data_IF_309186870846
#
_entry.id   IF_309186870846
#
_cell.length_a   1.000
_cell.length_b   1.000
_cell.length_c   1.000
_cell.angle_alpha   90.00
_cell.angle_beta   90.00
_cell.angle_gamma   90.00
#
_symmetry.space_group_name_H-M   'P 1'
#
loop_
_entity.id
_entity.type
_entity.pdbx_description
1 polymer ?
#
# COMPACT_ATOMS: atom_id res chain seq x y z
N UNK A 1 -30.33 12.42 6.19
CA UNK A 1 -31.03 11.18 7.25
C UNK A 1 -29.64 11.29 7.99
N UNK A 2 -29.51 11.83 9.34
CA UNK A 2 -28.27 10.98 10.12
C UNK A 2 -28.54 9.69 10.88
N UNK A 3 -27.91 8.59 10.86
CA UNK A 3 -27.78 7.90 11.78
C UNK A 3 -26.96 7.25 12.81
N UNK A 4 -27.17 8.20 13.46
CA UNK A 4 -25.68 8.48 15.09
C UNK A 4 -25.57 6.89 15.22
N UNK A 5 -24.32 6.40 15.80
CA UNK A 5 -23.67 5.21 16.07
C UNK A 5 -23.92 5.19 17.32
N UNK A 6 -23.58 5.83 18.14
CA UNK A 6 -23.73 6.39 19.60
C UNK A 6 -25.63 6.06 20.32
N UNK A 7 -26.35 5.82 19.37
CA UNK A 7 -27.76 5.18 19.82
C UNK A 7 -28.03 4.06 19.30
N UNK A 8 -27.02 3.10 18.22
CA UNK A 8 -27.19 1.66 18.63
C UNK A 8 -25.98 0.85 19.17
N UNK A 9 -26.09 1.14 19.99
CA UNK A 9 -24.54 0.54 20.59
C UNK A 9 -24.32 -1.50 20.68
N UNK A 10 -25.14 -1.69 19.87
CA UNK A 10 -25.38 -3.17 19.42
C UNK A 10 -25.31 -2.97 18.23
N UNK A 11 -24.78 -2.18 16.86
CA UNK A 11 -24.35 -2.22 15.77
C UNK A 11 -22.75 -2.47 15.34
N UNK A 12 -22.32 -3.67 14.67
CA UNK A 12 -21.05 -3.74 14.14
C UNK A 12 -21.56 -2.91 12.88
N UNK A 13 -20.43 -2.39 12.55
CA UNK A 13 -20.34 -1.80 11.34
C UNK A 13 -18.84 -2.03 10.12
N UNK A 14 -18.71 -2.75 9.54
CA UNK A 14 -17.64 -3.33 8.93
C UNK A 14 -17.52 -1.81 7.42
N UNK A 15 -16.01 -1.40 7.42
CA UNK A 15 -16.19 -0.67 6.50
C UNK A 15 -14.90 -0.75 5.72
N UNK A 16 -15.23 -1.05 4.26
CA UNK A 16 -13.61 -0.76 3.57
C UNK A 16 -12.97 0.24 3.85
N UNK A 17 -13.98 1.75 3.60
CA UNK A 17 -13.80 3.06 3.22
C UNK A 17 -13.47 3.51 5.01
N UNK A 18 -13.38 3.10 5.82
CA UNK A 18 -13.00 2.91 7.56
C UNK A 18 -13.57 4.09 8.47
N UNK A 19 -15.10 3.96 8.17
CA UNK A 19 -15.89 4.20 8.71
C UNK A 19 -16.76 3.55 9.68
N UNK A 20 -16.52 2.19 9.54
CA UNK A 20 -16.88 1.31 10.92
C UNK A 20 -15.86 0.83 11.69
N UNK A 21 -16.47 0.11 12.85
CA UNK A 21 -15.70 -0.58 14.19
C UNK A 21 -14.35 -1.28 13.48
N UNK A 22 -14.84 -1.93 12.07
CA UNK A 22 -13.64 -2.93 12.13
C UNK A 22 -13.16 -2.49 10.56
N UNK A 23 -11.79 -2.35 10.51
CA UNK A 23 -10.94 -1.79 9.08
C UNK A 23 -10.96 -2.90 8.34
N UNK A 24 -12.01 -3.19 7.32
CA UNK A 24 -11.88 -4.15 6.84
C UNK A 24 -11.12 -3.86 4.96
N UNK A 25 -10.05 -4.70 4.19
CA UNK A 25 -9.42 -4.37 3.47
C UNK A 25 -10.60 -3.64 2.14
N UNK A 26 -10.61 -2.53 1.00
CA UNK A 26 -10.82 -2.39 0.58
C UNK A 26 -10.86 -3.06 -0.59
N UNK A 27 -12.39 -3.25 -0.74
CA UNK A 27 -12.86 -4.17 -2.07
C UNK A 27 -12.96 -4.02 -3.50
N UNK A 28 -11.80 -3.26 -3.86
CA UNK A 28 -11.55 -3.25 -5.57
C UNK A 28 -12.09 -4.28 -5.99
N UNK A 29 -13.25 -3.90 -7.10
CA UNK A 29 -13.74 -5.00 -7.93
C UNK A 29 -12.02 -4.94 -8.86
N UNK A 30 -11.57 -6.27 -8.57
CA UNK A 30 -10.78 -6.74 -9.06
C UNK A 30 -10.90 -7.23 -10.04
N UNK A 31 -10.80 -6.67 -11.28
CA UNK A 31 -11.18 -6.76 -12.60
C UNK A 31 -10.64 -8.25 -12.88
N UNK A 32 -11.57 -9.06 -13.49
CA UNK A 32 -10.59 -10.54 -13.62
C UNK A 32 -8.93 -10.29 -14.65
N UNK A 33 -7.81 -10.39 -13.75
CA UNK A 33 -6.37 -10.31 -14.22
C UNK A 33 -5.67 -10.09 -12.83
N UNK A 34 -6.06 -9.21 -11.92
CA UNK A 34 -5.49 -8.84 -10.83
C UNK A 34 -4.70 -10.13 -9.99
N UNK A 35 -4.66 -11.03 -10.45
CA UNK A 35 -3.72 -12.14 -10.31
C UNK A 35 -2.36 -12.54 -10.69
N UNK A 36 -2.39 -11.29 -11.85
CA UNK A 36 -1.22 -10.96 -12.65
C UNK A 36 -0.48 -9.84 -11.37
N UNK A 37 -0.59 -8.70 -10.49
CA UNK A 37 -0.02 -8.56 -9.82
C UNK A 37 0.76 -9.39 -8.69
N UNK A 38 0.47 -10.42 -8.54
CA UNK A 38 0.87 -11.41 -7.66
C UNK A 38 2.03 -12.04 -8.42
N UNK A 39 1.45 -12.03 -9.53
CA UNK A 39 2.56 -12.95 -10.39
C UNK A 39 3.98 -12.40 -11.41
N UNK A 40 3.55 -11.08 -11.56
CA UNK A 40 5.00 -10.39 -11.73
C UNK A 40 5.88 -10.26 -11.20
N UNK A 41 7.06 -11.11 -11.94
CA UNK A 41 8.01 -10.71 -11.10
C UNK A 41 9.08 -9.60 -11.18
N UNK A 42 9.86 -9.81 -9.58
CA UNK A 42 10.06 -8.84 -8.86
C UNK A 42 11.30 -8.83 -9.27
N UNK A 43 12.45 -7.78 -9.80
CA UNK A 43 13.96 -7.97 -9.57
C UNK A 43 14.01 -7.63 -7.72
N UNK A 44 15.61 -8.15 -7.15
CA UNK A 44 15.87 -7.94 -6.36
C UNK A 44 15.63 -6.64 -5.48
N UNK A 45 15.05 -6.63 -4.45
CA UNK A 45 14.89 -5.63 -3.68
C UNK A 45 15.96 -4.19 -3.53
N UNK A 46 17.60 -4.87 -3.54
CA UNK A 46 18.36 -3.95 -3.80
C UNK A 46 19.20 -3.46 -5.12
N UNK A 47 17.81 -3.77 -5.94
CA UNK A 47 18.77 -3.31 -7.59
C UNK A 47 17.13 -2.15 -7.90
N UNK A 48 15.96 -2.52 -6.80
CA UNK A 48 15.17 -1.58 -7.40
C UNK A 48 14.94 -0.15 -7.43
N UNK A 49 14.38 0.39 -8.71
CA UNK A 49 15.32 2.00 -9.31
C UNK A 49 14.47 2.89 -8.33
N UNK A 50 13.25 2.59 -7.47
CA UNK A 50 13.33 3.69 -6.31
C UNK A 50 13.41 3.68 -4.86
N UNK A 51 13.74 4.16 -4.71
CA UNK A 51 13.61 4.34 -3.01
C UNK A 51 11.99 4.05 -2.08
N UNK A 52 11.45 5.43 -3.18
CA UNK A 52 10.09 5.52 -2.42
C UNK A 52 9.16 5.97 -3.69
N UNK A 53 8.04 5.36 -3.88
CA UNK A 53 6.91 6.04 -4.95
C UNK A 53 5.68 6.00 -4.06
N UNK A 54 4.91 7.19 -4.84
CA UNK A 54 3.07 7.13 -4.75
C UNK A 54 2.63 7.45 -5.96
N UNK A 55 1.65 6.62 -5.88
CA UNK A 55 0.22 6.90 -7.25
C UNK A 55 -0.75 7.43 -6.70
N UNK A 56 -1.17 8.26 -7.31
CA UNK A 56 -2.14 8.77 -7.22
C UNK A 56 -2.74 9.91 -7.14
N UNK A 57 -4.26 10.98 -7.49
CA UNK A 57 -4.43 12.01 -7.26
C UNK A 57 -3.95 12.95 -5.98
N UNK A 58 -3.65 13.86 -5.80
CA UNK A 58 -2.60 14.59 -5.07
C UNK A 58 -4.09 15.86 -4.15
N UNK A 59 -5.42 15.32 -5.06
CA UNK A 59 -6.69 16.34 -4.23
C UNK A 59 -7.39 15.65 -3.48
N UNK A 60 -7.06 14.12 -3.79
CA UNK A 60 -8.36 13.20 -3.48
C UNK A 60 -7.87 12.35 -1.97
N UNK A 61 -7.88 13.56 -0.90
CA UNK A 61 -7.45 13.28 0.21
C UNK A 61 -8.27 14.67 1.52
N UNK A 62 -8.86 14.62 2.62
CA UNK A 62 -9.42 15.50 3.37
C UNK A 62 -7.95 16.20 4.16
N UNK A 63 -8.38 17.49 4.32
CA UNK A 63 -7.06 18.41 4.52
C UNK A 63 -6.09 18.31 4.03
N UNK A 64 -5.98 18.82 2.62
CA UNK A 64 -5.08 18.54 2.10
C UNK A 64 -3.76 17.43 2.31
N UNK A 65 -3.91 16.16 3.14
CA UNK A 65 -3.24 15.15 3.49
C UNK A 65 -2.04 14.92 2.10
N UNK A 66 -2.64 14.85 1.13
CA UNK A 66 -1.67 14.36 0.41
C UNK A 66 -0.69 15.14 -0.50
N UNK A 67 -1.19 16.65 -1.09
CA UNK A 67 -0.38 17.27 -1.09
C UNK A 67 0.56 17.79 0.04
N UNK A 68 0.02 17.82 1.32
CA UNK A 68 1.17 17.98 2.48
C UNK A 68 1.96 17.36 2.54
N UNK A 69 1.63 15.71 2.36
CA UNK A 69 2.30 14.70 2.36
C UNK A 69 3.63 14.44 1.21
N UNK A 70 3.09 15.03 -0.18
CA UNK A 70 4.16 15.89 -1.11
C UNK A 70 5.09 16.53 -0.69
N UNK A 71 4.75 17.63 0.09
CA UNK A 71 5.95 19.04 0.08
C UNK A 71 6.70 18.52 1.25
N UNK A 72 5.83 17.35 2.29
CA UNK A 72 7.14 17.10 3.00
C UNK A 72 8.16 16.43 2.65
N UNK A 73 8.19 15.14 1.78
CA UNK A 73 8.85 14.40 0.68
C UNK A 73 9.79 15.11 -0.03
N UNK A 74 8.95 16.54 -0.80
CA UNK A 74 10.09 17.32 -1.18
C UNK A 74 10.96 18.31 -0.51
N UNK A 75 10.80 18.72 0.90
CA UNK A 75 11.39 18.91 1.62
C UNK A 75 12.83 17.57 2.48
N UNK A 76 12.02 16.83 2.34
CA UNK A 76 12.83 15.61 2.70
C UNK A 76 14.20 15.32 1.77
N UNK A 77 13.48 15.01 0.42
CA UNK A 77 14.67 15.01 -0.79
C UNK A 77 15.68 15.98 -0.82
N UNK A 78 15.42 17.07 -0.71
CA UNK A 78 16.06 18.58 -1.02
C UNK A 78 17.21 18.49 -0.03
N UNK A 79 17.24 17.78 1.19
CA UNK A 79 17.91 17.94 2.53
C UNK A 79 18.63 16.86 2.59
N UNK A 80 18.14 15.58 1.57
CA UNK A 80 19.47 14.21 1.73
C UNK A 80 19.92 13.76 0.37
N UNK A 81 20.38 14.57 -0.47
CA UNK A 81 21.20 14.54 -1.91
C UNK A 81 20.33 13.18 -2.60
N UNK A 82 18.69 13.13 -2.67
CA UNK A 82 18.03 12.76 -3.22
C UNK A 82 17.10 13.44 -4.47
N UNK A 83 16.93 12.69 -5.80
CA UNK A 83 16.21 13.04 -6.88
C UNK A 83 14.79 12.70 -6.88
N UNK A 84 14.35 13.68 -6.97
CA UNK A 84 12.71 13.46 -7.42
C UNK A 84 12.56 13.62 -8.51
N UNK A 85 11.61 12.86 -9.14
CA UNK A 85 10.98 12.30 -10.62
C UNK A 85 9.78 12.35 -9.92
N UNK A 86 9.37 13.70 -11.12
CA UNK A 86 7.69 13.95 -11.30
C UNK A 86 7.07 13.29 -12.44
N UNK A 87 7.73 12.69 -13.39
CA UNK A 87 7.08 11.67 -14.50
C UNK A 87 7.85 10.70 -14.94
N UNK A 88 7.55 9.53 -14.62
CA UNK A 88 8.13 8.17 -15.58
C UNK A 88 7.71 8.03 -16.81
N UNK A 89 6.56 8.91 -17.46
CA UNK A 89 6.57 8.46 -18.76
C UNK A 89 7.85 8.79 -19.86
N UNK A 90 8.56 9.92 -19.30
CA UNK A 90 9.45 10.48 -20.22
C UNK A 90 10.25 9.68 -19.80
N UNK A 91 10.79 8.59 -18.93
CA UNK A 91 11.80 7.92 -18.47
C UNK A 91 11.99 6.78 -19.10
N UNK A 92 10.25 5.71 -18.72
CA UNK A 92 10.16 4.39 -19.69
C UNK A 92 10.10 4.72 -21.19
N UNK A 93 9.49 6.01 -21.58
CA UNK A 93 9.60 5.92 -23.42
C UNK A 93 11.07 6.01 -23.73
N UNK A 94 12.12 6.41 -23.19
CA UNK A 94 13.68 6.57 -23.36
C UNK A 94 14.29 4.98 -23.49
N UNK A 95 13.82 4.15 -22.49
CA UNK A 95 13.91 2.74 -22.40
C UNK A 95 13.30 1.82 -22.20
N UNK A 96 12.61 2.00 -23.18
CA UNK A 96 11.52 0.65 -23.49
C UNK A 96 12.10 0.67 -24.79
N UNK A 97 12.89 -0.85 -24.71
CA UNK A 97 13.23 -1.44 -25.64
C UNK A 97 12.03 -1.99 -26.60
N UNK A 98 12.13 -2.90 -27.71
CA UNK A 98 11.26 -3.72 -28.72
C UNK A 98 10.79 -4.67 -27.44
N UNK A 99 9.43 -5.11 -27.44
CA UNK A 99 8.91 -6.17 -26.50
C UNK A 99 9.07 -7.83 -26.95
N UNK A 100 9.96 -8.32 -26.40
CA UNK A 100 10.69 -9.91 -26.58
C UNK A 100 9.53 -10.55 -26.12
N UNK A 101 8.97 -11.60 -27.29
CA UNK A 101 7.99 -12.61 -26.91
C UNK A 101 8.55 -13.99 -26.42
N UNK A 102 8.21 -14.24 -25.02
CA UNK A 102 8.36 -15.35 -24.45
C UNK A 102 7.38 -16.81 -25.17
N UNK A 103 8.10 -17.90 -25.05
CA UNK A 103 7.62 -19.21 -25.87
C UNK A 103 6.22 -19.51 -25.75
N UNK A 104 5.66 -18.55 -24.64
CA UNK A 104 4.17 -18.99 -24.21
C UNK A 104 2.61 -18.05 -24.95
N UNK A 105 3.33 -16.98 -25.07
CA UNK A 105 2.52 -15.85 -26.32
C UNK A 105 2.07 -14.50 -25.80
N UNK A 106 2.32 -14.69 -24.17
CA UNK A 106 1.78 -13.52 -23.39
C UNK A 106 3.19 -12.32 -23.42
N UNK A 107 2.58 -11.56 -23.96
CA UNK A 107 3.62 -9.69 -24.28
C UNK A 107 3.58 -8.76 -22.80
N UNK A 108 4.28 -8.90 -22.00
CA UNK A 108 5.05 -7.92 -20.94
C UNK A 108 6.43 -7.32 -20.96
N UNK A 109 6.99 -6.35 -20.64
CA UNK A 109 7.57 -5.73 -20.72
C UNK A 109 8.98 -5.92 -20.13
N UNK A 110 10.30 -6.31 -20.40
CA UNK A 110 11.69 -6.85 -19.52
C UNK A 110 12.41 -5.77 -19.54
N UNK A 111 12.86 -5.46 -19.08
CA UNK A 111 13.68 -4.13 -18.75
C UNK A 111 15.06 -4.81 -18.36
N UNK A 112 16.21 -4.55 -18.82
CA UNK A 112 17.79 -4.64 -18.64
C UNK A 112 18.29 -3.98 -18.04
N UNK A 113 19.21 -4.07 -17.41
CA UNK A 113 20.06 -4.09 -16.40
C UNK A 113 20.83 -2.86 -16.92
N UNK A 114 20.84 -1.47 -17.20
CA UNK A 114 21.23 -0.63 -17.18
C UNK A 114 22.07 0.85 -15.91
N UNK A 115 22.56 0.78 -15.25
CA UNK A 115 22.79 1.02 -14.46
C UNK A 115 24.24 0.62 -14.19
N UNK A 116 25.23 1.16 -14.96
CA UNK A 116 26.70 0.68 -14.58
C UNK A 116 27.23 0.49 -13.66
N UNK A 117 26.86 1.06 -12.25
CA UNK A 117 26.93 1.04 -10.89
C UNK A 117 25.98 0.67 -9.90
N UNK A 118 26.19 -0.15 -9.58
CA UNK A 118 25.16 -0.85 -8.36
C UNK A 118 25.22 0.42 -7.07
N UNK A 119 24.56 1.30 -7.55
CA UNK A 119 24.23 2.54 -6.54
C UNK A 119 22.51 2.42 -6.36
N UNK A 120 22.37 1.61 -4.97
CA UNK A 120 20.94 1.89 -4.59
C UNK A 120 20.07 3.13 -4.97
N UNK A 121 19.45 3.32 -6.05
CA UNK A 121 19.09 4.61 -6.40
C UNK A 121 18.45 5.80 -5.42
N UNK A 122 18.66 6.52 -4.89
CA UNK A 122 18.36 7.63 -3.89
C UNK A 122 17.07 8.58 -4.84
N UNK A 123 16.20 7.61 -5.59
CA UNK A 123 15.12 8.09 -6.30
C UNK A 123 13.92 8.24 -5.18
N UNK A 124 12.82 9.36 -5.29
CA UNK A 124 11.86 9.18 -4.91
C UNK A 124 10.80 9.70 -6.29
N UNK A 125 9.90 8.55 -6.79
CA UNK A 125 9.32 8.86 -7.35
C UNK A 125 8.02 9.01 -7.18
N UNK A 126 7.24 10.64 -7.54
CA UNK A 126 6.02 10.71 -7.63
C UNK A 126 5.19 10.77 -8.74
N UNK A 127 3.71 10.01 -8.90
CA UNK A 127 3.17 9.75 -9.96
C UNK A 127 1.40 10.20 -9.62
N UNK A 128 1.35 11.22 -10.39
CA UNK A 128 0.01 12.07 -10.27
C UNK A 128 -0.71 11.77 -11.44
N UNK A 129 -2.02 11.75 -10.90
CA UNK A 129 -3.34 11.06 -11.78
C UNK A 129 -3.53 11.02 -13.15
N UNK A 130 -2.86 11.82 -13.73
CA UNK A 130 -3.08 11.48 -14.93
C UNK A 130 -2.89 10.10 -15.87
N UNK A 131 -2.10 9.62 -15.13
CA UNK A 131 -1.49 8.43 -15.87
C UNK A 131 -2.01 7.15 -15.34
N UNK A 132 -2.87 6.95 -14.28
CA UNK A 132 -3.76 5.56 -14.31
C UNK A 132 -4.44 5.28 -14.85
N UNK A 133 -4.72 6.08 -16.41
CA UNK A 133 -4.98 5.43 -17.26
C UNK A 133 -4.52 4.53 -17.87
N UNK A 134 -2.85 4.15 -17.96
CA UNK A 134 -2.05 3.52 -18.06
C UNK A 134 -1.30 2.44 -17.00
N UNK A 135 -2.17 0.92 -17.05
CA UNK A 135 -1.96 0.25 -16.12
C UNK A 135 -0.63 -0.36 -15.98
N UNK A 136 0.05 -0.46 -17.41
CA UNK A 136 1.63 -1.03 -17.17
C UNK A 136 2.22 0.06 -16.35
N UNK A 137 2.20 1.51 -16.65
CA UNK A 137 3.82 2.46 -15.86
C UNK A 137 3.55 2.31 -14.12
N UNK A 138 1.95 2.53 -14.03
CA UNK A 138 1.59 2.58 -12.39
C UNK A 138 2.24 1.82 -11.92
N UNK A 139 2.16 -0.11 -11.99
CA UNK A 139 2.37 -1.27 -11.77
C UNK A 139 3.62 -1.64 -11.63
N UNK A 140 4.05 -0.64 -12.88
CA UNK A 140 6.17 -1.13 -12.89
C UNK A 140 6.50 0.02 -11.90
N UNK A 141 6.44 1.32 -11.59
CA UNK A 141 6.23 2.24 -10.32
C UNK A 141 6.81 1.28 -8.86
N UNK A 142 5.33 1.01 -8.70
CA UNK A 142 5.24 -0.05 -7.90
C UNK A 142 6.26 -0.97 -7.21
N UNK A 143 6.28 -1.82 -8.66
CA UNK A 143 7.11 -2.99 -8.34
C UNK A 143 8.79 -3.08 -8.11
N UNK A 144 8.93 -1.56 -9.02
CA UNK A 144 10.32 -0.94 -9.05
C UNK A 144 10.46 -0.49 -7.69
N UNK A 145 10.16 -0.40 -6.83
CA UNK A 145 9.90 0.65 -6.10
C UNK A 145 10.52 -0.43 -4.26
N UNK A 146 11.28 0.44 -3.03
CA UNK A 146 11.07 -0.67 -2.22
C UNK A 146 10.42 -0.17 -1.58
N UNK A 147 9.55 0.94 -1.43
CA UNK A 147 8.54 1.10 -0.40
C UNK A 147 7.47 2.22 -1.54
N UNK A 148 6.43 1.63 -1.40
CA UNK A 148 4.96 2.71 -1.38
C UNK A 148 4.41 3.18 -0.77
N UNK A 149 4.30 4.72 -0.90
CA UNK A 149 3.20 5.77 0.19
C UNK A 149 1.81 5.22 -0.14
N UNK A 150 0.77 4.73 0.52
CA UNK A 150 -0.25 4.88 0.52
C UNK A 150 -1.36 5.54 1.36
N UNK A 151 -0.89 7.07 1.06
CA UNK A 151 -2.02 8.01 1.98
C UNK A 151 -3.50 7.75 2.35
N UNK A 152 -4.13 7.96 2.92
CA UNK A 152 -5.55 8.07 3.31
C UNK A 152 -6.58 8.71 1.91
N UNK A 153 -7.41 8.08 1.34
CA UNK A 153 -8.04 8.93 0.30
C UNK A 153 -8.95 9.99 1.61
N UNK A 154 -10.44 10.34 0.90
CA UNK A 154 -11.52 10.40 1.70
C UNK A 154 -11.69 9.30 2.95
N UNK A 155 -11.82 8.07 2.34
CA UNK A 155 -11.76 6.87 3.29
C UNK A 155 -10.49 7.00 4.38
N UNK A 156 -10.52 6.37 5.10
CA UNK A 156 -9.62 6.14 6.29
C UNK A 156 -8.16 5.51 5.66
N UNK A 157 -8.56 4.37 4.91
CA UNK A 157 -7.94 3.62 4.32
C UNK A 157 -7.64 4.02 2.87
N UNK A 158 -7.06 3.65 1.42
CA UNK A 158 -6.69 3.49 0.38
C UNK A 158 -6.89 2.61 -0.57
N UNK A 159 -7.50 2.27 -1.71
CA UNK A 159 -7.22 1.55 -2.57
C UNK A 159 -5.89 1.00 -3.29
N UNK A 160 -5.14 1.72 -3.29
CA UNK A 160 -3.83 2.19 -3.18
C UNK A 160 -2.62 0.68 -2.04
N UNK A 161 -3.51 1.06 -1.33
CA UNK A 161 -2.89 0.04 0.34
C UNK A 161 -3.19 -1.43 -0.02
N UNK A 162 -4.41 -1.70 -0.86
CA UNK A 162 -5.10 -2.78 -1.21
C UNK A 162 -4.21 -3.48 -2.50
N UNK A 163 -3.66 -2.46 -3.05
CA UNK A 163 -3.22 -2.87 -4.67
C UNK A 163 -1.06 -3.36 -4.34
N UNK A 164 -1.44 -2.69 -3.38
CA UNK A 164 0.43 -3.12 -2.72
C UNK A 164 0.56 -4.19 -2.10
N UNK A 165 -0.22 -4.42 -1.01
CA UNK A 165 -0.44 -5.63 -0.50
C UNK A 165 -1.36 -6.50 -0.91
N UNK A 166 -1.95 -6.61 -2.34
CA UNK A 166 -1.52 -7.82 -3.19
C UNK A 166 -0.74 -8.06 -4.26
N UNK A 167 -0.04 -6.67 -4.26
CA UNK A 167 1.52 -7.15 -4.88
C UNK A 167 2.72 -7.51 -3.93
N UNK A 168 2.36 -8.33 -2.46
CA UNK A 168 3.11 -8.89 -1.57
C UNK A 168 4.49 -7.33 -1.36
N UNK A 169 4.20 -6.46 -1.16
CA UNK A 169 5.40 -5.28 -1.46
C UNK A 169 5.36 -4.55 0.01
N UNK A 170 6.22 -3.53 0.37
CA UNK A 170 6.01 -2.76 2.06
C UNK A 170 5.23 -1.75 1.55
N UNK A 171 3.75 -1.24 2.27
CA UNK A 171 3.44 0.24 2.12
C UNK A 171 4.13 0.98 3.46
N UNK A 172 3.55 2.38 2.92
CA UNK A 172 3.51 3.26 3.98
C UNK A 172 2.54 3.66 3.88
N UNK A 173 1.09 3.65 5.31
CA UNK A 173 0.38 3.99 4.99
C UNK A 173 0.15 5.63 5.67
N UNK A 174 -0.13 6.58 4.99
CA UNK A 174 -0.08 7.64 5.54
C UNK A 174 -1.65 8.33 6.23
N UNK A 175 -1.73 8.22 7.54
CA UNK A 175 -2.97 9.10 8.09
C UNK A 175 -2.51 10.58 8.38
N UNK A 176 -4.31 11.04 8.60
CA UNK A 176 -4.40 12.40 8.93
C UNK A 176 -4.59 12.34 10.83
N UNK A 177 -4.68 11.19 11.22
CA UNK A 177 -5.67 11.50 12.70
C UNK A 177 -5.15 10.37 13.65
N UNK A 178 -5.65 9.16 13.45
CA UNK A 178 -4.90 8.04 13.84
C UNK A 178 -4.95 6.87 12.45
N UNK A 179 -3.66 6.07 12.93
CA UNK A 179 -3.28 4.78 12.01
C UNK A 179 -4.78 3.84 11.77
N UNK A 180 -5.04 3.54 10.64
CA UNK A 180 -6.21 3.04 10.24
C UNK A 180 -6.18 1.82 9.14
N UNK A 181 -5.26 0.65 9.50
CA UNK A 181 -5.19 -0.08 8.89
C UNK A 181 -5.78 -1.31 8.80
N UNK A 182 -6.10 -2.60 7.70
CA UNK A 182 -6.43 -3.59 8.02
C UNK A 182 -5.52 -4.60 8.83
N UNK A 183 -6.36 -5.87 9.50
CA UNK A 183 -5.25 -6.39 9.92
C UNK A 183 -4.12 -6.06 10.80
N UNK A 184 -4.46 -5.24 11.58
CA UNK A 184 -3.37 -4.61 12.15
C UNK A 184 -2.14 -5.29 13.02
N UNK A 185 -2.48 -6.37 13.81
CA UNK A 185 -1.43 -7.00 14.09
C UNK A 185 -0.77 -7.58 12.83
N UNK A 186 -0.91 -8.06 12.11
CA UNK A 186 -0.32 -8.36 10.49
C UNK A 186 0.28 -7.66 9.75
N UNK A 187 -0.45 -6.02 10.13
CA UNK A 187 0.33 -5.03 8.96
C UNK A 187 1.57 -4.56 9.54
N UNK A 188 1.75 -4.74 11.06
CA UNK A 188 2.78 -3.95 11.45
C UNK A 188 4.18 -4.74 11.42
N UNK A 189 3.94 -6.26 11.05
CA UNK A 189 5.19 -7.26 10.56
C UNK A 189 5.22 -6.77 9.17
N UNK A 190 4.78 -6.28 8.48
CA UNK A 190 5.17 -5.82 6.99
C UNK A 190 5.47 -4.41 6.67
N UNK A 191 4.38 -3.85 6.56
CA UNK A 191 3.92 -2.05 6.79
C UNK A 191 4.46 -1.29 7.83
N UNK A 192 4.48 0.33 7.58
CA UNK A 192 4.49 1.06 8.08
C UNK A 192 3.65 2.08 8.14
N UNK A 193 3.15 2.65 9.04
CA UNK A 193 2.46 4.34 8.80
C UNK A 193 2.39 4.94 10.08
N UNK A 194 2.21 6.01 9.46
CA UNK A 194 2.85 7.03 9.85
C UNK A 194 1.50 8.72 9.41
N UNK A 195 1.66 9.79 10.44
CA UNK A 195 1.30 10.87 9.67
C UNK A 195 2.27 11.60 9.02
N UNK A 196 2.02 12.58 8.25
CA UNK A 196 2.52 13.80 7.44
C UNK A 196 3.86 14.42 8.38
N UNK A 197 3.82 14.59 9.52
CA UNK A 197 5.11 15.25 10.57
C UNK A 197 5.94 13.93 10.75
N UNK A 198 5.50 12.79 11.35
CA UNK A 198 6.42 11.71 11.46
C UNK A 198 7.41 11.19 9.84
N UNK A 199 6.91 11.58 8.63
CA UNK A 199 7.81 10.75 7.37
C UNK A 199 9.09 11.10 7.07
N UNK A 200 9.81 12.27 7.83
CA UNK A 200 11.29 12.23 7.33
C UNK A 200 11.76 11.49 8.52
N UNK A 201 11.30 11.23 9.64
CA UNK A 201 12.00 10.05 11.24
C UNK A 201 11.97 8.09 10.04
N UNK A 202 10.73 8.49 9.72
CA UNK A 202 10.37 6.60 9.02
C UNK A 202 11.49 6.81 7.70
N UNK A 203 11.51 8.09 7.02
CA UNK A 203 12.45 8.02 5.94
C UNK A 203 13.65 7.28 6.50
N UNK A 204 14.32 8.29 7.25
CA UNK A 204 15.21 7.87 8.05
C UNK A 204 15.95 6.63 8.34
N UNK A 205 14.82 6.08 9.17
CA UNK A 205 15.03 4.86 9.96
C UNK A 205 14.50 3.57 8.16
N UNK A 206 13.90 4.31 7.34
CA UNK A 206 14.23 2.88 6.55
C UNK A 206 15.24 2.71 5.84
N UNK A 207 15.91 3.89 5.62
CA UNK A 207 17.19 4.03 4.88
C UNK A 207 18.16 3.63 5.54
N UNK A 208 17.88 3.53 6.80
CA UNK A 208 18.97 2.50 7.69
C UNK A 208 18.64 1.03 7.93
N UNK A 209 17.44 0.40 7.37
CA UNK A 209 17.30 -0.46 7.87
C UNK A 209 17.77 -1.44 6.82
N UNK A 210 18.21 -2.84 7.70
CA UNK A 210 18.80 -3.84 7.10
C UNK A 210 17.80 -4.46 6.21
N UNK A 211 19.19 -4.79 4.89
CA UNK A 211 18.18 -5.31 3.97
C UNK A 211 17.11 -6.78 4.16
N UNK A 212 17.99 -7.28 5.20
CA UNK A 212 17.46 -8.77 5.76
C UNK A 212 15.83 -8.73 6.40
N UNK A 213 15.87 -7.41 7.18
CA UNK A 213 14.83 -7.02 7.82
C UNK A 213 13.71 -6.58 7.14
N UNK A 214 13.84 -6.12 6.03
CA UNK A 214 13.35 -5.43 4.75
C UNK A 214 12.60 -6.97 4.69
N UNK A 215 13.56 -8.11 3.78
CA UNK A 215 13.24 -9.48 3.04
C UNK A 215 12.28 -10.19 3.99
N UNK A 216 12.80 -9.95 5.36
CA UNK A 216 11.39 -10.63 6.18
C UNK A 216 9.90 -9.88 5.89
N UNK A 217 10.34 -8.83 5.76
CA UNK A 217 8.82 -7.83 6.25
C UNK A 217 8.20 -7.73 4.66
N UNK A 218 8.93 -8.28 3.11
CA UNK A 218 8.17 -8.35 1.96
C UNK A 218 7.91 -10.17 1.93
N UNK A 219 8.63 -10.96 2.72
CA UNK A 219 8.57 -12.46 2.87
C UNK A 219 7.03 -12.67 3.46
N UNK A 220 7.23 -12.04 4.73
CA UNK A 220 5.86 -12.06 5.36
C UNK A 220 4.41 -11.26 4.52
N UNK A 221 4.78 -10.10 3.54
CA UNK A 221 3.80 -9.63 2.58
C UNK A 221 2.90 -10.58 1.86
N UNK A 222 3.79 -11.05 1.44
CA UNK A 222 3.68 -12.56 0.04
C UNK A 222 2.84 -13.68 0.86
N UNK A 223 3.26 -14.43 2.07
CA UNK A 223 2.73 -15.06 2.71
C UNK A 223 1.21 -14.87 3.14
N UNK A 224 0.72 -13.68 3.25
CA UNK A 224 -0.16 -13.23 3.68
C UNK A 224 -1.53 -12.82 2.73
N UNK A 225 -1.11 -12.46 1.45
CA UNK A 225 -1.26 -12.44 0.20
C UNK A 225 -3.01 -13.16 0.07
N UNK A 226 -2.38 -14.94 -0.36
CA UNK A 226 -3.50 -15.60 -0.10
C UNK A 226 -4.90 -15.42 1.20
N UNK A 227 -4.24 -15.38 2.40
CA UNK A 227 -5.34 -15.53 3.39
C UNK A 227 -5.83 -14.05 4.13
N UNK A 228 -5.09 -13.10 3.38
CA UNK A 228 -5.92 -11.43 3.93
C UNK A 228 -6.46 -10.69 2.85
N UNK A 229 -5.85 -10.95 1.57
CA UNK A 229 -5.70 -9.76 0.82
C UNK A 229 -6.78 -10.59 -0.55
N UNK A 230 -6.37 -11.36 -1.23
CA UNK A 230 -7.47 -11.99 -2.23
C UNK A 230 -9.14 -11.69 -1.75
N UNK A 231 -10.02 -12.20 -2.51
CA UNK A 231 -11.10 -12.26 -2.37
C UNK A 231 -11.72 -12.85 -1.38
N UNK A 232 -11.11 -14.29 -1.58
CA UNK A 232 -11.29 -15.34 -1.04
C UNK A 232 -10.67 -15.36 0.61
N UNK A 233 -9.47 -15.01 0.90
CA UNK A 233 -8.96 -14.51 2.26
C UNK A 233 -9.54 -13.90 3.16
N UNK A 234 -10.26 -12.43 2.30
CA UNK A 234 -10.86 -11.57 3.13
C UNK A 234 -12.04 -12.13 3.50
N UNK A 235 -13.06 -12.62 3.00
CA UNK A 235 -14.13 -12.96 3.36
C UNK A 235 -14.00 -14.32 4.27
N UNK A 236 -12.80 -15.15 3.99
CA UNK A 236 -12.70 -16.52 4.95
C UNK A 236 -12.59 -15.47 6.43
N UNK A 237 -11.08 -14.15 6.63
CA UNK A 237 -11.27 -13.57 7.61
C UNK A 237 -12.36 -12.65 8.26
N UNK A 238 -13.38 -12.42 7.37
CA UNK A 238 -14.75 -11.95 7.74
C UNK A 238 -15.46 -12.93 8.61
N UNK A 239 -15.76 -13.98 8.09
CA UNK A 239 -16.57 -15.61 8.34
C UNK A 239 -15.56 -15.87 9.53
N UNK A 240 -14.40 -15.78 9.77
CA UNK A 240 -13.95 -15.96 11.35
C UNK A 240 -14.02 -15.26 12.11
N UNK A 241 -13.96 -13.79 12.01
CA UNK A 241 -14.32 -12.93 12.69
C UNK A 241 -15.80 -12.64 13.14
N UNK A 242 -16.99 -12.90 12.26
CA UNK A 242 -18.24 -13.23 12.83
C UNK A 242 -18.79 -13.96 13.64
N UNK A 243 -17.58 -15.49 13.51
CA UNK A 243 -18.50 -16.34 14.23
C UNK A 243 -18.16 -16.26 15.56
N UNK A 244 -16.59 -15.76 15.92
CA UNK A 244 -15.73 -15.28 16.79
C UNK A 244 -14.94 -16.50 17.37
N UNK A 245 -14.11 -15.54 18.72
CA UNK A 245 -13.70 -17.12 19.38
C UNK A 245 -14.85 -17.67 19.92
N UNK A 246 -14.76 -18.76 19.72
CA UNK A 246 -16.09 -19.71 20.26
C UNK A 246 -15.83 -19.37 21.53
N UNK A 247 -16.38 -18.70 22.76
CA UNK A 247 -16.47 -18.82 24.38
C UNK A 247 -16.65 -20.34 24.85
N UNK A 248 -16.75 -21.27 24.10
CA UNK A 248 -16.57 -22.70 24.31
C UNK A 248 -15.71 -23.51 23.72
N UNK A 249 -14.78 -23.15 22.95
CA UNK A 249 -13.49 -24.33 22.80
C UNK A 249 -12.79 -23.13 23.04
N UNK A 250 -11.22 -23.63 23.25
CA UNK A 250 -9.79 -23.08 23.64
C UNK A 250 -9.11 -23.45 22.19
N UNK A 251 -9.62 -23.41 20.75
CA UNK A 251 -9.11 -23.79 19.55
C UNK A 251 -8.82 -22.08 18.95
N UNK A 252 -7.63 -22.16 18.97
CA UNK A 252 -7.19 -21.33 17.86
C UNK A 252 -7.72 -21.25 16.49
N UNK A 253 -9.06 -19.64 16.28
CA UNK A 253 -8.21 -18.77 15.57
C UNK A 253 -9.17 -17.86 15.54
N UNK A 254 -9.34 -16.98 16.20
CA UNK A 254 -10.13 -16.01 15.94
C UNK A 254 -9.20 -15.36 14.93
N UNK A 255 -9.90 -14.73 13.20
CA UNK A 255 -9.63 -13.70 12.38
C UNK A 255 -8.80 -12.93 12.94
N UNK A 256 -7.70 -12.13 12.25
CA UNK A 256 -6.95 -11.16 12.24
C UNK A 256 -7.58 -9.83 12.55
N UNK A 257 -8.93 -9.73 12.18
CA UNK A 257 -9.65 -8.34 11.90
C UNK A 257 -9.95 -8.46 13.39
N UNK A 258 -9.56 -7.04 14.04
CA UNK A 258 -10.05 -6.85 15.22
C UNK A 258 -10.87 -5.09 15.27
N UNK A 259 -11.59 -4.92 16.24
CA UNK A 259 -12.61 -3.98 16.11
C UNK A 259 -11.58 -2.70 16.88
N UNK A 260 -11.70 -1.29 16.46
CA UNK A 260 -11.01 -0.61 16.32
C UNK A 260 -12.29 1.24 17.01
N UNK A 261 -11.72 0.98 18.14
CA UNK A 261 -12.43 2.40 19.02
C UNK A 261 -12.53 3.48 17.62
N UNK A 262 -13.70 4.19 16.93
CA UNK A 262 -14.39 4.98 16.34
C UNK A 262 -13.59 6.33 16.57
N UNK A 263 -12.49 7.15 16.25
CA UNK A 263 -11.88 8.89 16.64
C UNK A 263 -13.14 9.69 16.47
N UNK A 264 -12.83 10.85 17.41
CA UNK A 264 -13.83 11.59 17.67
C UNK A 264 -13.94 12.45 16.25
N UNK A 265 -13.03 12.23 15.41
CA UNK A 265 -13.06 12.83 13.79
C UNK A 265 -14.00 12.63 13.16
N UNK A 266 -14.58 11.15 13.25
CA UNK A 266 -16.08 11.07 12.91
C UNK A 266 -16.93 11.83 13.80
N UNK A 267 -17.55 13.18 13.20
CA UNK A 267 -18.32 13.70 13.80
C UNK A 267 -19.59 13.42 12.61
N UNK A 268 -20.90 12.16 13.56
CA UNK A 268 -22.02 11.45 12.62
C UNK A 268 -21.90 10.19 13.27
N UNK A 269 -21.24 10.12 14.26
CA UNK A 269 -21.34 9.13 15.21
C UNK A 269 -22.30 10.12 16.63
#
# INVERSE_FOLDING_TARGET
DHFPMSEHPNLLVLSGGGYGHVPVPLWQKLPSGHWELYSVPRGPRPERKYFLNYVGGLSHAPRQLRMRMKAKIEEYVAAHDMTLSDSPELELRKNLLPIRKWRDGGEYPVFTRDSPNGTVSNAVLFYCSKLKKNKDVWQEAMLSSRFSLTPRGYGRTSYHLAEIMLAGLIPIHVYSDQPWVPYRKVFDTIGFHTDVAGIPELLDRLRSMPEEELAAREARARAHVYSHWLTRGMVDQLFRFMRGRSIFTEEESAGDLICQRLPKTITGA
#
